data_IF_205048850283
#
_entry.id   IF_205048850283
#
_cell.length_a   1.000
_cell.length_b   1.000
_cell.length_c   1.000
_cell.angle_alpha   90.00
_cell.angle_beta   90.00
_cell.angle_gamma   90.00
#
_symmetry.space_group_name_H-M   'P 1'
#
loop_
_entity.id
_entity.type
_entity.pdbx_description
1 polymer ?
#
# COMPACT_ATOMS: atom_id res chain seq x y z
N UNK A 1 27.90 -12.92 9.21
CA UNK A 1 28.26 -12.49 10.23
C UNK A 1 30.07 -12.99 10.69
N UNK A 2 30.20 -14.36 10.39
CA UNK A 2 31.50 -15.09 10.56
C UNK A 2 32.76 -13.85 9.81
N UNK A 3 32.41 -13.45 8.86
CA UNK A 3 33.47 -12.96 7.93
C UNK A 3 34.09 -11.21 8.81
N UNK A 4 32.86 -10.63 9.60
CA UNK A 4 32.43 -9.39 10.27
C UNK A 4 33.50 -9.31 12.11
N UNK A 5 33.55 -10.75 11.96
CA UNK A 5 34.19 -10.82 13.12
C UNK A 5 35.71 -10.80 13.51
N UNK A 6 36.67 -10.61 12.64
CA UNK A 6 37.72 -10.10 12.18
C UNK A 6 38.34 -8.67 12.77
N UNK A 7 37.64 -8.03 12.54
CA UNK A 7 37.65 -6.28 13.22
C UNK A 7 36.55 -5.87 14.63
N UNK A 8 35.89 -6.96 14.75
CA UNK A 8 35.05 -6.83 15.46
C UNK A 8 34.97 -8.09 17.08
N UNK A 9 36.10 -8.90 16.54
CA UNK A 9 36.12 -9.59 17.48
C UNK A 9 36.34 -9.19 19.20
N UNK A 10 36.67 -8.29 19.72
CA UNK A 10 37.28 -7.73 20.74
C UNK A 10 35.73 -7.07 21.62
N UNK A 11 35.25 -6.29 20.47
CA UNK A 11 33.26 -6.09 21.27
C UNK A 11 32.38 -7.10 20.67
N UNK A 12 32.88 -8.16 20.18
CA UNK A 12 31.87 -9.21 20.02
C UNK A 12 30.31 -9.11 21.07
N UNK A 13 30.98 -9.78 22.45
CA UNK A 13 30.10 -9.72 23.21
C UNK A 13 28.69 -8.62 23.71
N UNK A 14 29.62 -7.33 23.73
CA UNK A 14 29.22 -5.77 23.35
C UNK A 14 28.20 -5.57 22.72
N UNK A 15 28.32 -5.96 21.02
CA UNK A 15 27.46 -6.10 20.01
C UNK A 15 26.29 -7.20 20.38
N UNK A 16 26.67 -8.07 20.59
CA UNK A 16 25.45 -9.56 20.59
C UNK A 16 24.68 -8.69 21.67
N UNK A 17 25.19 -7.77 22.68
CA UNK A 17 24.50 -7.68 23.76
C UNK A 17 23.08 -6.28 23.17
N UNK A 18 23.89 -5.28 22.41
CA UNK A 18 22.67 -4.40 21.28
C UNK A 18 21.49 -4.89 21.07
N UNK A 19 22.13 -6.60 20.19
CA UNK A 19 20.68 -7.04 19.50
C UNK A 19 19.78 -7.84 20.68
N UNK A 20 20.39 -7.82 21.82
CA UNK A 20 19.71 -9.22 22.33
C UNK A 20 18.37 -8.73 23.07
N UNK A 21 17.04 -9.60 22.64
CA UNK A 21 15.97 -9.36 22.93
C UNK A 21 15.18 -10.17 23.15
N UNK A 22 14.68 -10.41 24.16
CA UNK A 22 13.60 -11.41 24.87
C UNK A 22 12.01 -11.13 24.49
N UNK A 23 11.46 -11.96 23.70
CA UNK A 23 10.49 -11.58 23.42
C UNK A 23 8.84 -12.91 23.82
N UNK A 24 9.78 -13.07 25.29
CA UNK A 24 8.84 -13.80 26.21
C UNK A 24 8.81 -15.93 25.39
N UNK A 25 9.90 -16.01 24.76
CA UNK A 25 9.89 -17.32 23.92
C UNK A 25 11.43 -17.51 24.29
N UNK A 26 12.41 -16.52 24.69
CA UNK A 26 13.90 -16.41 24.88
C UNK A 26 14.19 -15.37 24.51
N UNK A 27 15.88 -15.35 24.82
CA UNK A 27 16.37 -14.04 24.34
C UNK A 27 16.66 -14.95 22.57
N UNK A 28 16.78 -13.68 21.78
CA UNK A 28 17.34 -13.98 20.56
C UNK A 28 18.40 -12.60 20.15
N UNK A 29 18.80 -12.77 19.14
CA UNK A 29 19.83 -11.68 18.67
C UNK A 29 18.52 -11.12 17.72
N UNK A 30 17.90 -9.57 17.62
CA UNK A 30 16.91 -9.10 16.54
C UNK A 30 17.82 -8.05 16.57
N UNK A 31 17.57 -7.62 14.59
CA UNK A 31 18.71 -6.46 13.92
C UNK A 31 17.35 -5.61 14.60
N UNK A 32 16.24 -5.43 15.03
CA UNK A 32 15.22 -3.91 15.28
C UNK A 32 16.00 -3.32 16.58
N UNK A 33 15.91 -4.81 17.34
CA UNK A 33 16.67 -4.01 19.00
C UNK A 33 17.89 -3.53 18.72
N UNK A 34 18.70 -4.11 17.71
CA UNK A 34 20.11 -3.11 17.82
C UNK A 34 20.07 -2.08 17.38
N UNK A 35 19.02 -1.99 15.96
CA UNK A 35 19.01 -0.94 15.52
C UNK A 35 18.02 0.59 16.12
N UNK A 36 17.19 0.31 16.99
CA UNK A 36 16.23 1.32 17.90
C UNK A 36 17.61 1.12 19.32
N UNK A 37 18.40 0.64 19.65
CA UNK A 37 19.41 1.16 20.89
C UNK A 37 20.54 1.62 20.25
N UNK A 38 21.02 2.08 18.57
CA UNK A 38 22.24 2.10 17.91
C UNK A 38 21.75 3.52 17.42
N UNK A 39 20.77 3.62 16.85
CA UNK A 39 19.83 5.01 16.32
C UNK A 39 20.00 6.15 17.03
N UNK A 40 20.57 7.43 16.58
CA UNK A 40 20.17 8.71 17.23
C UNK A 40 18.74 9.06 17.23
N UNK A 41 18.07 8.86 16.14
CA UNK A 41 16.84 9.02 16.45
C UNK A 41 15.89 7.93 15.75
N UNK A 42 14.82 7.67 16.05
CA UNK A 42 13.48 6.73 15.82
C UNK A 42 12.49 7.87 15.52
N UNK A 43 11.86 7.22 14.47
CA UNK A 43 10.51 7.39 13.53
C UNK A 43 9.59 6.49 13.23
N UNK A 44 8.20 6.63 13.74
CA UNK A 44 7.19 5.61 12.68
C UNK A 44 6.56 6.67 11.59
N UNK A 45 6.37 5.96 10.74
CA UNK A 45 5.32 6.06 9.37
C UNK A 45 4.27 6.82 9.94
N UNK A 46 3.66 6.75 11.15
CA UNK A 46 2.26 7.47 11.75
C UNK A 46 1.57 7.81 12.99
N UNK A 47 1.30 8.34 13.49
CA UNK A 47 0.81 8.14 15.20
C UNK A 47 0.52 7.05 15.52
N UNK A 48 -0.47 5.90 15.02
CA UNK A 48 -0.65 5.00 15.17
C UNK A 48 0.73 3.89 15.24
N UNK A 49 1.29 4.04 14.22
CA UNK A 49 2.58 2.95 14.74
C UNK A 49 3.44 3.52 15.55
N UNK A 50 3.47 4.71 15.90
CA UNK A 50 4.58 5.64 16.55
C UNK A 50 3.93 5.10 17.84
N UNK A 51 2.91 4.63 18.84
CA UNK A 51 1.99 4.27 19.67
C UNK A 51 2.70 2.73 19.36
N UNK A 52 1.96 1.84 18.37
CA UNK A 52 2.48 0.39 18.77
C UNK A 52 3.92 -0.16 18.85
N UNK A 53 4.80 0.82 18.18
CA UNK A 53 6.16 0.63 18.41
C UNK A 53 6.48 0.93 19.47
N UNK A 54 5.93 2.41 20.86
CA UNK A 54 6.61 2.27 21.80
C UNK A 54 6.45 1.22 22.55
N UNK A 55 4.78 0.22 22.21
CA UNK A 55 3.94 -0.22 23.30
C UNK A 55 5.23 -1.85 22.99
N UNK A 56 5.35 -2.08 21.80
CA UNK A 56 6.24 -2.95 21.58
C UNK A 56 7.08 -3.49 21.58
N UNK A 57 8.01 -2.26 21.73
CA UNK A 57 9.47 -2.17 21.95
C UNK A 57 10.01 -1.52 23.49
N UNK A 58 8.84 -1.61 23.95
CA UNK A 58 8.98 -0.43 25.29
C UNK A 58 10.36 -1.28 26.29
N UNK A 59 10.01 -2.63 26.36
CA UNK A 59 11.32 -3.60 26.56
C UNK A 59 12.46 -3.30 26.42
N UNK A 60 13.21 -2.18 25.55
CA UNK A 60 14.19 -1.88 24.83
C UNK A 60 14.32 -0.49 26.10
N UNK A 61 13.68 0.22 26.60
CA UNK A 61 13.65 1.40 27.34
C UNK A 61 13.38 1.02 28.69
N UNK A 62 13.82 0.05 29.86
CA UNK A 62 13.28 0.21 31.04
C UNK A 62 13.33 1.28 31.86
N UNK A 63 12.24 1.30 32.53
CA UNK A 63 11.98 2.58 33.30
C UNK A 63 11.38 3.81 32.97
N UNK A 64 11.20 3.49 31.25
CA UNK A 64 10.72 5.03 30.50
C UNK A 64 9.33 5.04 30.21
N UNK A 65 8.38 5.65 30.19
CA UNK A 65 6.98 5.55 30.60
C UNK A 65 7.20 5.88 28.69
N UNK A 66 5.72 5.31 28.42
CA UNK A 66 5.47 5.05 27.17
C UNK A 66 5.62 6.17 26.23
N UNK A 67 4.97 7.13 26.94
CA UNK A 67 4.89 9.07 25.85
C UNK A 67 6.40 9.26 26.07
N UNK A 68 7.36 8.94 27.02
CA UNK A 68 8.45 9.23 26.78
C UNK A 68 9.39 8.38 26.01
N UNK A 69 8.99 7.71 25.33
CA UNK A 69 9.97 6.62 24.81
C UNK A 69 10.32 7.11 23.64
N UNK A 70 11.46 7.15 23.06
CA UNK A 70 12.51 7.81 21.78
C UNK A 70 11.94 7.52 20.64
N UNK A 71 10.46 7.35 20.30
CA UNK A 71 10.02 7.04 18.89
C UNK A 71 8.97 8.22 18.49
N UNK A 72 9.35 8.91 17.31
CA UNK A 72 8.86 10.37 17.16
C UNK A 72 7.86 10.08 16.05
N UNK A 73 6.35 10.02 15.66
CA UNK A 73 5.28 9.83 14.72
C UNK A 73 5.59 11.16 13.40
N UNK A 74 6.04 10.89 12.25
CA UNK A 74 6.36 11.24 11.36
C UNK A 74 5.59 10.79 10.26
N UNK A 75 4.31 11.41 10.27
CA UNK A 75 3.21 10.66 9.00
C UNK A 75 3.57 11.08 7.54
N UNK A 76 4.05 9.83 6.90
CA UNK A 76 4.17 9.55 4.96
C UNK A 76 3.47 10.99 4.56
N UNK A 77 4.34 11.41 3.96
CA UNK A 77 3.66 12.91 2.91
C UNK A 77 3.31 11.93 1.84
N UNK A 78 2.95 12.59 0.70
CA UNK A 78 2.04 12.00 -0.57
C UNK A 78 2.62 12.95 -1.52
N UNK A 79 3.39 12.55 -2.78
CA UNK A 79 3.94 13.15 -3.55
C UNK A 79 3.03 13.41 -4.59
N UNK A 80 1.98 14.66 -4.54
CA UNK A 80 0.96 14.55 -5.63
C UNK A 80 1.19 14.85 -6.86
N UNK A 81 1.88 15.39 -7.42
CA UNK A 81 2.52 15.19 -8.70
C UNK A 81 2.87 13.40 -9.47
N UNK A 82 2.94 12.92 -8.61
CA UNK A 82 3.16 11.24 -8.97
C UNK A 82 2.58 10.57 -9.20
N UNK A 83 1.17 11.03 -8.28
CA UNK A 83 0.04 9.86 -7.75
C UNK A 83 -1.06 10.40 -8.78
N UNK A 84 -1.44 11.95 -9.10
CA UNK A 84 -2.24 12.47 -10.07
C UNK A 84 -2.29 12.45 -11.61
N UNK A 85 -3.48 11.56 -11.96
CA UNK A 85 -3.21 11.70 -13.66
C UNK A 85 -3.73 13.17 -14.40
N UNK A 86 -2.98 13.43 -15.22
CA UNK A 86 -2.86 14.50 -16.18
C UNK A 86 -4.82 14.98 -16.44
N UNK A 87 -5.67 13.97 -16.36
CA UNK A 87 -7.12 14.24 -16.04
C UNK A 87 -7.58 15.23 -15.17
N UNK A 88 -6.91 14.37 -13.99
CA UNK A 88 -7.58 14.94 -12.41
C UNK A 88 -6.58 16.07 -12.82
N UNK A 89 -4.88 16.31 -13.02
CA UNK A 89 -4.93 18.12 -12.79
C UNK A 89 -5.38 18.77 -13.64
N UNK A 90 -5.39 18.25 -14.98
CA UNK A 90 -6.19 19.77 -15.39
C UNK A 90 -7.45 19.81 -14.92
N UNK A 91 -8.07 19.33 -14.78
CA UNK A 91 -9.63 19.37 -14.09
C UNK A 91 -9.70 20.73 -12.52
N UNK A 92 -8.18 20.00 -11.80
CA UNK A 92 -7.81 20.78 -10.26
C UNK A 92 -7.40 22.09 -10.94
N UNK A 93 -6.79 22.13 -12.35
CA UNK A 93 -6.17 23.58 -12.56
C UNK A 93 -7.51 24.34 -13.28
N UNK A 94 -8.83 23.96 -13.58
CA UNK A 94 -9.35 24.63 -13.84
C UNK A 94 -10.20 25.12 -12.74
N UNK A 95 -10.71 24.19 -11.54
CA UNK A 95 -11.39 24.45 -10.73
C UNK A 95 -10.54 25.09 -8.98
N UNK A 96 -9.93 24.36 -8.80
CA UNK A 96 -8.94 25.26 -7.67
C UNK A 96 -8.57 26.62 -7.83
N UNK A 97 -8.09 27.37 -6.93
CA UNK A 97 -7.05 28.13 -6.81
C UNK A 97 -5.77 28.33 -7.63
N UNK A 98 -4.95 29.39 -8.52
CA UNK A 98 -3.67 29.35 -8.68
C UNK A 98 -2.37 28.98 -7.92
N UNK A 99 -1.55 28.31 -8.55
CA UNK A 99 -1.08 28.29 -7.49
C UNK A 99 -1.51 26.92 -6.77
N UNK A 100 -1.87 26.13 -6.85
CA UNK A 100 -2.68 24.86 -5.92
C UNK A 100 -1.36 23.90 -5.48
N UNK A 101 -0.41 23.92 -6.61
CA UNK A 101 0.29 22.86 -6.91
C UNK A 101 0.89 22.66 -5.66
N UNK A 102 1.39 24.01 -5.63
CA UNK A 102 2.64 24.45 -4.61
C UNK A 102 1.97 24.72 -3.37
N UNK A 103 0.87 24.63 -3.37
CA UNK A 103 0.21 24.64 -1.72
C UNK A 103 -0.79 23.44 -1.79
N UNK A 104 -0.20 22.34 -1.87
CA UNK A 104 -1.25 21.26 -2.18
C UNK A 104 -1.48 20.55 -0.25
N UNK A 105 -0.17 21.08 0.51
CA UNK A 105 -0.15 20.83 1.49
C UNK A 105 -1.03 22.08 2.46
N UNK A 106 -1.73 22.95 2.00
CA UNK A 106 -2.87 23.68 2.75
C UNK A 106 -4.32 23.06 2.35
N UNK A 107 -5.11 22.64 3.92
CA UNK A 107 -6.54 22.19 3.37
C UNK A 107 -7.49 22.95 2.77
N UNK A 108 -7.25 24.31 2.83
CA UNK A 108 -7.85 25.74 2.27
C UNK A 108 -7.89 25.41 0.62
N UNK A 109 -7.24 25.03 0.23
CA UNK A 109 -6.99 24.82 -1.60
C UNK A 109 -7.81 23.51 -1.57
N UNK A 110 -7.98 22.66 -1.42
CA UNK A 110 -9.25 21.48 -1.37
C UNK A 110 -10.48 21.83 -1.03
N UNK A 111 -10.42 22.71 -0.31
CA UNK A 111 -12.22 23.11 -0.19
C UNK A 111 -13.17 23.25 -1.24
N UNK A 112 -12.69 23.86 -2.40
CA UNK A 112 -13.14 23.94 -3.98
C UNK A 112 -13.40 22.88 -4.58
N UNK A 113 -12.84 21.44 -4.24
CA UNK A 113 -13.30 20.38 -4.49
C UNK A 113 -14.28 20.14 -4.85
N UNK A 114 -15.40 20.67 -3.74
CA UNK A 114 -16.70 20.38 -3.66
C UNK A 114 -17.41 21.53 -4.66
N UNK A 115 -16.75 21.89 -5.25
CA UNK A 115 -17.49 22.82 -6.48
C UNK A 115 -17.70 22.23 -7.71
N UNK A 116 -16.89 21.45 -7.71
CA UNK A 116 -16.79 20.95 -9.01
C UNK A 116 -17.74 20.25 -9.53
N UNK A 117 -18.04 20.28 -10.24
CA UNK A 117 -19.48 19.67 -11.42
C UNK A 117 -19.24 18.18 -11.11
N UNK A 118 -20.21 17.32 -11.20
CA UNK A 118 -20.25 16.30 -11.00
C UNK A 118 -20.07 15.54 -12.00
N UNK A 119 -20.43 15.92 -13.08
CA UNK A 119 -20.60 15.50 -14.72
C UNK A 119 -18.95 15.61 -15.01
N UNK A 120 -18.01 16.42 -14.74
CA UNK A 120 -17.02 16.87 -15.11
C UNK A 120 -15.78 15.97 -14.42
N UNK A 121 -16.36 15.69 -12.70
CA UNK A 121 -15.76 14.40 -12.30
C UNK A 121 -15.57 13.41 -12.74
N UNK A 122 -16.86 13.11 -13.31
CA UNK A 122 -17.30 11.72 -13.58
C UNK A 122 -16.58 11.62 -15.27
N UNK A 123 -16.53 11.93 -15.53
CA UNK A 123 -15.72 12.64 -17.47
C UNK A 123 -14.59 12.65 -17.21
N UNK A 124 -13.68 12.77 -16.24
CA UNK A 124 -11.97 12.61 -16.03
C UNK A 124 -12.27 11.27 -15.38
N UNK A 125 -13.22 10.68 -14.58
CA UNK A 125 -12.96 9.56 -13.46
C UNK A 125 -13.36 8.25 -14.79
N UNK A 126 -13.86 8.64 -15.99
CA UNK A 126 -14.67 7.26 -16.86
C UNK A 126 -12.60 7.34 -17.25
N UNK A 127 -12.19 8.65 -18.26
CA UNK A 127 -11.72 8.70 -18.65
C UNK A 127 -10.36 7.67 -18.39
N UNK A 128 -9.98 8.35 -17.33
CA UNK A 128 -8.84 7.07 -16.50
C UNK A 128 -9.47 5.51 -16.24
N UNK A 129 -10.51 5.08 -15.97
CA UNK A 129 -11.09 3.62 -16.24
C UNK A 129 -10.89 3.28 -17.69
N UNK A 130 -10.81 3.61 -18.58
CA UNK A 130 -10.99 3.37 -19.52
C UNK A 130 -9.23 3.61 -19.97
N UNK A 131 -8.50 3.86 -19.46
CA UNK A 131 -6.86 3.60 -19.62
C UNK A 131 -6.82 2.75 -18.99
N UNK A 132 -7.22 2.71 -17.66
CA UNK A 132 -6.58 1.62 -16.76
C UNK A 132 -7.42 -0.32 -17.64
N UNK A 133 -8.61 0.31 -18.22
CA UNK A 133 -9.04 -1.01 -18.78
C UNK A 133 -8.06 -1.37 -20.38
N UNK A 134 -7.72 -0.21 -20.81
CA UNK A 134 -7.22 -0.41 -21.99
C UNK A 134 -6.06 -1.39 -21.72
N UNK A 135 -5.11 -1.11 -20.79
CA UNK A 135 -3.75 -1.42 -19.90
C UNK A 135 -4.18 -2.56 -19.15
N UNK A 136 -5.15 -2.85 -18.84
CA UNK A 136 -5.60 -4.33 -18.31
C UNK A 136 -5.67 -5.55 -19.50
N UNK A 137 -6.43 -4.94 -21.01
CA UNK A 137 -6.63 -5.81 -22.00
C UNK A 137 -5.24 -6.27 -22.64
N UNK A 138 -4.41 -5.25 -22.98
CA UNK A 138 -3.23 -5.36 -23.59
C UNK A 138 -2.16 -6.33 -22.60
N UNK A 139 -2.34 -6.29 -21.33
CA UNK A 139 -1.27 -6.74 -21.09
C UNK A 139 -2.08 -8.42 -20.88
N UNK A 140 -3.40 -8.34 -20.68
CA UNK A 140 -3.98 -9.62 -20.56
C UNK A 140 -3.37 -10.81 -22.34
N UNK A 141 -3.75 -9.88 -23.31
CA UNK A 141 -3.39 -10.39 -24.57
C UNK A 141 -1.93 -10.48 -24.83
N UNK A 142 -1.21 -9.66 -24.87
CA UNK A 142 0.28 -10.26 -24.05
C UNK A 142 0.77 -11.50 -23.61
N UNK A 143 0.51 -11.47 -22.51
CA UNK A 143 0.57 -12.47 -21.59
C UNK A 143 -0.13 -13.99 -22.00
N UNK A 144 -1.16 -13.93 -22.60
CA UNK A 144 -1.48 -15.27 -22.97
C UNK A 144 -1.26 -15.72 -24.26
N UNK A 145 -0.24 -14.78 -25.17
CA UNK A 145 0.17 -15.29 -26.14
C UNK A 145 1.43 -15.57 -26.00
N UNK A 146 1.94 -15.13 -24.89
CA UNK A 146 3.40 -15.51 -24.59
C UNK A 146 3.14 -16.87 -23.65
N UNK A 147 2.29 -17.45 -22.99
CA UNK A 147 1.88 -18.55 -22.77
C UNK A 147 1.02 -19.38 -23.54
N UNK A 148 1.09 -18.95 -24.72
CA UNK A 148 0.08 -19.60 -25.71
C UNK A 148 -0.52 -20.42 -25.42
N UNK A 149 -1.56 -19.39 -24.77
CA UNK A 149 -3.21 -19.70 -24.83
C UNK A 149 -3.60 -19.56 -25.74
N UNK A 150 -4.56 -20.42 -26.40
CA UNK A 150 -5.79 -20.73 -27.23
C UNK A 150 -5.82 -19.02 -27.81
N UNK A 151 -6.06 -19.11 -29.48
CA UNK A 151 -6.57 -17.81 -30.08
C UNK A 151 -7.59 -17.33 -29.61
N UNK A 152 -9.31 -18.31 -29.42
CA UNK A 152 -10.31 -17.80 -28.84
C UNK A 152 -10.46 -16.78 -27.29
N UNK A 153 -9.30 -16.70 -26.59
CA UNK A 153 -8.71 -16.44 -25.22
C UNK A 153 -8.47 -15.52 -25.02
N UNK A 154 -7.62 -15.43 -26.44
CA UNK A 154 -6.72 -14.05 -26.49
C UNK A 154 -7.67 -12.77 -27.33
N UNK A 155 -8.20 -13.29 -28.08
CA UNK A 155 -9.61 -12.55 -29.06
C UNK A 155 -10.34 -11.81 -27.54
N UNK A 156 -10.82 -13.19 -26.69
CA UNK A 156 -11.55 -12.60 -25.38
C UNK A 156 -11.02 -11.73 -24.47
N UNK A 157 -9.47 -10.99 -24.48
CA UNK A 157 -8.86 -10.04 -23.89
C UNK A 157 -9.67 -8.64 -24.12
N UNK A 158 -10.01 -8.93 -25.11
CA UNK A 158 -10.70 -7.50 -25.64
C UNK A 158 -11.85 -6.97 -25.18
N UNK A 159 -12.97 -7.84 -24.40
CA UNK A 159 -13.83 -7.75 -23.69
C UNK A 159 -13.64 -7.64 -22.59
N UNK A 160 -12.69 -8.26 -21.27
CA UNK A 160 -12.77 -8.02 -19.81
C UNK A 160 -12.83 -6.45 -19.29
N UNK A 161 -13.71 -6.99 -18.86
CA UNK A 161 -13.89 -5.45 -17.95
C UNK A 161 -14.73 -4.48 -18.77
N UNK A 162 -16.39 -4.68 -18.22
CA UNK A 162 -17.19 -3.03 -18.88
C UNK A 162 -16.91 -2.26 -18.12
N UNK A 163 -16.98 -0.53 -18.91
CA UNK A 163 -16.51 0.15 -18.82
C UNK A 163 -17.86 1.10 -17.75
N UNK A 164 -18.47 0.47 -17.62
CA UNK A 164 -20.19 0.84 -17.29
C UNK A 164 -20.29 0.38 -15.60
N UNK A 165 -19.85 -0.97 -15.59
CA UNK A 165 -20.00 -1.65 -14.39
C UNK A 165 -19.13 -1.22 -12.89
N UNK A 166 -19.94 -1.54 -12.10
CA UNK A 166 -18.82 -0.73 -11.08
C UNK A 166 -17.82 -1.49 -10.52
N UNK A 167 -16.23 -0.79 -10.40
CA UNK A 167 -15.02 -1.50 -10.53
C UNK A 167 -14.38 -1.52 -9.11
N UNK A 168 -14.47 -2.95 -8.17
CA UNK A 168 -13.81 -2.49 -7.31
C UNK A 168 -12.05 -2.96 -7.11
N UNK A 169 -11.30 -2.46 -6.65
CA UNK A 169 -9.64 -2.95 -6.94
C UNK A 169 -9.04 -3.10 -5.52
N UNK A 170 -8.54 -4.30 -5.43
CA UNK A 170 -7.89 -4.57 -4.64
C UNK A 170 -6.39 -4.39 -5.20
N UNK A 171 -5.64 -3.50 -4.65
CA UNK A 171 -4.27 -3.47 -5.06
C UNK A 171 -3.36 -3.62 -4.03
N UNK A 172 -2.92 -4.29 -4.11
CA UNK A 172 -2.04 -4.54 -2.42
C UNK A 172 -1.02 -5.84 -2.82
N UNK A 173 -0.09 -5.74 -1.61
CA UNK A 173 0.71 -7.28 -1.85
C UNK A 173 -0.36 -8.29 -1.19
N UNK A 174 -0.17 -9.45 -1.71
CA UNK A 174 -0.82 -10.37 -1.06
C UNK A 174 0.13 -11.22 0.33
N UNK A 175 -0.35 -10.83 1.14
CA UNK A 175 -0.30 -11.01 2.64
C UNK A 175 -1.01 -11.71 3.40
N UNK A 176 -1.04 -12.51 4.69
CA UNK A 176 -2.44 -12.60 5.43
C UNK A 176 -2.89 -11.72 6.00
N UNK A 177 -1.95 -10.61 6.50
CA UNK A 177 -3.11 -9.35 7.25
C UNK A 177 -3.46 -8.06 6.14
N UNK A 178 -3.26 -8.59 4.73
CA UNK A 178 -3.81 -7.70 4.12
C UNK A 178 -5.03 -8.50 3.60
N UNK A 179 -5.24 -9.44 4.13
CA UNK A 179 -6.65 -10.13 3.99
C UNK A 179 -7.31 -10.45 2.22
N UNK A 180 -6.79 -10.37 1.30
CA UNK A 180 -7.06 -10.48 0.11
C UNK A 180 -8.15 -11.45 -0.05
N UNK A 181 -8.36 -12.82 1.06
CA UNK A 181 -9.34 -13.74 0.81
C UNK A 181 -10.55 -13.45 1.79
N UNK A 182 -11.01 -11.99 2.46
CA UNK A 182 -12.14 -11.93 3.12
C UNK A 182 -13.23 -11.26 2.22
N UNK A 183 -12.62 -10.99 0.53
CA UNK A 183 -13.82 -11.06 -0.40
C UNK A 183 -14.82 -12.04 -0.63
N UNK A 184 -14.34 -13.45 -0.30
CA UNK A 184 -14.67 -14.53 -0.10
C UNK A 184 -15.57 -15.20 0.75
N UNK A 185 -15.43 -14.59 1.66
CA UNK A 185 -15.50 -15.06 3.12
C UNK A 185 -17.33 -15.47 3.00
N UNK A 186 -18.27 -15.02 2.11
CA UNK A 186 -19.70 -15.33 1.71
C UNK A 186 -19.49 -15.32 0.40
N UNK A 187 -19.51 -16.60 -0.07
CA UNK A 187 -19.26 -16.90 -1.95
C UNK A 187 -20.60 -16.62 -2.13
N UNK A 188 -22.01 -17.17 -1.72
CA UNK A 188 -23.35 -16.58 -2.21
C UNK A 188 -23.59 -15.07 -2.32
N UNK A 189 -23.20 -14.24 -1.34
CA UNK A 189 -23.26 -13.26 -1.23
C UNK A 189 -22.51 -12.71 -2.40
N UNK A 190 -21.24 -13.16 -2.81
CA UNK A 190 -20.47 -12.55 -3.55
C UNK A 190 -20.83 -12.54 -4.94
N UNK A 191 -21.28 -13.93 -5.05
CA UNK A 191 -22.09 -14.25 -6.32
C UNK A 191 -23.57 -13.32 -6.46
N UNK A 192 -24.36 -13.37 -5.88
CA UNK A 192 -25.55 -12.18 -6.16
C UNK A 192 -24.93 -11.10 -6.01
N UNK A 193 -24.07 -10.02 -5.88
CA UNK A 193 -23.81 -9.00 -5.89
C UNK A 193 -23.07 -9.19 -7.43
N UNK A 194 -21.88 -9.76 -8.06
CA UNK A 194 -21.37 -10.20 -8.99
C UNK A 194 -22.38 -10.08 -10.20
N UNK A 195 -23.23 -10.97 -10.30
CA UNK A 195 -24.56 -11.18 -11.34
C UNK A 195 -25.69 -10.05 -10.97
N UNK A 196 -26.10 -9.43 -10.42
CA UNK A 196 -26.80 -8.33 -10.21
C UNK A 196 -27.03 -7.39 -11.59
N UNK A 197 -28.27 -7.70 -12.18
CA UNK A 197 -28.21 -7.23 -13.49
C UNK A 197 -28.47 -6.19 -13.88
N UNK A 198 -29.01 -5.40 -12.74
CA UNK A 198 -29.20 -3.82 -13.27
C UNK A 198 -28.03 -3.14 -12.44
N UNK A 199 -27.19 -3.49 -12.01
CA UNK A 199 -25.49 -3.26 -11.17
C UNK A 199 -24.61 -3.83 -10.92
N UNK A 200 -23.96 -4.11 -12.84
CA UNK A 200 -23.22 -5.29 -12.89
C UNK A 200 -21.81 -4.66 -11.82
N UNK A 201 -21.09 -5.36 -11.37
CA UNK A 201 -20.04 -5.56 -9.84
C UNK A 201 -18.73 -6.45 -11.02
N UNK A 202 -17.64 -5.83 -10.71
CA UNK A 202 -16.71 -6.56 -11.32
C UNK A 202 -15.52 -6.30 -10.11
N UNK A 203 -14.40 -7.37 -10.12
CA UNK A 203 -13.64 -6.84 -9.41
C UNK A 203 -12.22 -7.01 -10.12
N UNK A 204 -11.00 -6.31 -9.55
CA UNK A 204 -9.84 -6.45 -10.23
C UNK A 204 -8.87 -6.76 -9.13
N UNK A 205 -8.05 -7.52 -8.88
CA UNK A 205 -6.72 -8.26 -8.06
C UNK A 205 -5.62 -7.72 -8.54
N UNK A 206 -4.31 -6.88 -7.79
CA UNK A 206 -3.55 -6.94 -8.67
C UNK A 206 -2.55 -6.80 -7.19
N UNK A 207 -1.19 -7.65 -7.34
CA UNK A 207 -0.44 -7.77 -6.38
C UNK A 207 0.29 -9.13 -6.50
N UNK A 208 1.38 -8.68 -5.43
CA UNK A 208 2.66 -9.85 -5.58
C UNK A 208 2.46 -10.40 -4.12
N UNK A 209 2.58 -11.97 -3.90
CA UNK A 209 3.16 -12.10 -2.68
C UNK A 209 4.50 -11.95 -2.34
N UNK A 210 5.18 -12.12 -1.43
CA UNK A 210 6.89 -12.39 -1.48
C UNK A 210 7.14 -13.86 -1.22
N UNK A 211 8.20 -13.93 -2.18
CA UNK A 211 8.37 -15.54 -2.60
C UNK A 211 8.70 -16.41 -1.18
N UNK A 212 9.03 -16.15 0.02
CA UNK A 212 9.16 -16.44 0.70
C UNK A 212 7.68 -16.65 1.79
N UNK A 213 6.42 -16.12 1.77
CA UNK A 213 4.76 -15.86 2.24
C UNK A 213 4.37 -17.23 1.34
N UNK A 214 3.84 -18.19 1.97
CA UNK A 214 3.43 -19.40 1.21
C UNK A 214 1.80 -19.31 1.32
N UNK A 215 1.43 -18.01 1.94
CA UNK A 215 -0.01 -17.93 2.52
C UNK A 215 -0.55 -17.00 1.54
N UNK A 216 0.43 -16.27 0.85
CA UNK A 216 0.24 -14.97 -0.01
C UNK A 216 0.21 -15.01 -1.39
#
# INVERSE_FOLDING_TARGET
LANAWGTLGPYRDAFMALGQYDNGSGSLFNMTALALRTAGSTNAVSQLPGQVTRDMWGPIWPGVEDDARPVRAITNGIHVPTWLSYEMMRLFDEHLEPGWRERHDDPAVWQRILDIPDEELWNARQALRNYLFAFIRERARTRWTEEHVSAPRVVAAGTLLDPNALTIGFARRFTGYKRPELVFHNPERLLNILNASRRPVQIVFAGKAHPADETG
#
